data_IF_137079154113
#
_entry.id   IF_137079154113
#
_cell.length_a   1.000
_cell.length_b   1.000
_cell.length_c   1.000
_cell.angle_alpha   90.00
_cell.angle_beta   90.00
_cell.angle_gamma   90.00
#
_symmetry.space_group_name_H-M   'P 1'
#
loop_
_entity.id
_entity.type
_entity.pdbx_description
1 polymer ?
#
# COMPACT_ATOMS: atom_id res chain seq x y z
N UNK A 1 12.91 11.91 -19.32
CA UNK A 1 13.71 12.48 -18.81
C UNK A 1 15.36 11.49 -18.56
N UNK A 2 16.72 12.20 -18.87
CA UNK A 2 17.28 11.18 -19.12
C UNK A 2 18.34 10.88 -18.27
N UNK A 3 18.51 9.92 -17.58
CA UNK A 3 19.10 9.14 -16.31
C UNK A 3 20.62 9.92 -16.01
N UNK A 4 21.07 10.12 -15.13
CA UNK A 4 22.67 10.61 -14.38
C UNK A 4 23.14 10.26 -15.10
N UNK A 5 24.57 10.17 -15.33
CA UNK A 5 25.61 9.92 -15.82
C UNK A 5 26.80 8.90 -14.95
N UNK A 6 26.43 9.63 -13.94
CA UNK A 6 26.88 9.14 -12.46
C UNK A 6 25.90 8.05 -12.21
N UNK A 7 24.64 8.01 -12.24
CA UNK A 7 24.39 6.36 -11.50
C UNK A 7 25.29 4.64 -12.64
N UNK A 8 25.46 5.25 -13.61
CA UNK A 8 26.15 4.29 -14.73
C UNK A 8 27.83 4.37 -13.90
N UNK A 9 28.39 4.70 -13.73
CA UNK A 9 29.46 4.76 -12.53
C UNK A 9 29.32 4.27 -11.66
N UNK A 10 28.51 4.55 -10.68
CA UNK A 10 27.44 4.31 -8.98
C UNK A 10 27.57 2.40 -9.36
N UNK A 11 26.66 2.19 -10.87
CA UNK A 11 26.58 0.64 -11.17
C UNK A 11 27.54 -0.23 -10.68
N UNK A 12 28.88 0.67 -11.49
CA UNK A 12 30.20 -0.61 -11.35
C UNK A 12 30.52 -0.65 -9.93
N UNK A 13 30.68 0.46 -8.99
CA UNK A 13 30.87 0.22 -7.61
C UNK A 13 29.68 -0.44 -6.93
N UNK A 14 28.83 -0.72 -7.01
CA UNK A 14 27.76 -1.31 -6.59
C UNK A 14 27.77 -3.08 -7.00
N UNK A 15 28.17 -3.37 -7.93
CA UNK A 15 28.51 -4.60 -8.29
C UNK A 15 29.82 -5.56 -7.47
N UNK A 16 28.88 -6.78 -6.58
CA UNK A 16 29.99 -7.53 -6.03
C UNK A 16 29.87 -8.94 -6.69
N UNK A 17 30.67 -9.70 -6.60
CA UNK A 17 30.95 -10.87 -7.25
C UNK A 17 29.01 -11.86 -7.58
N UNK A 18 28.24 -11.61 -6.31
CA UNK A 18 27.07 -12.01 -6.50
C UNK A 18 26.22 -11.02 -7.54
N UNK A 19 26.36 -10.36 -7.74
CA UNK A 19 25.82 -8.90 -8.88
C UNK A 19 25.17 -9.95 -9.86
N UNK A 20 24.20 -10.33 -10.25
CA UNK A 20 23.43 -10.71 -11.74
C UNK A 20 23.06 -10.02 -12.45
N UNK A 21 22.10 -8.76 -12.06
CA UNK A 21 21.43 -7.87 -13.38
C UNK A 21 21.45 -6.62 -12.05
N UNK A 22 21.43 -5.38 -12.61
CA UNK A 22 20.52 -4.48 -12.05
C UNK A 22 19.31 -3.68 -13.24
N UNK A 23 18.31 -3.46 -12.62
CA UNK A 23 17.37 -2.75 -13.34
C UNK A 23 16.81 -1.25 -12.67
N UNK A 24 16.12 -0.43 -13.58
CA UNK A 24 15.25 0.46 -13.18
C UNK A 24 14.00 0.29 -13.56
N UNK A 25 12.97 0.03 -11.76
CA UNK A 25 11.82 0.28 -11.98
C UNK A 25 11.33 1.75 -11.68
N UNK A 26 9.70 1.64 -11.24
CA UNK A 26 9.54 2.95 -11.03
C UNK A 26 8.82 3.89 -12.32
N UNK A 27 8.68 5.47 -11.59
CA UNK A 27 8.50 5.97 -12.57
C UNK A 27 9.33 6.15 -14.08
N UNK A 28 10.68 6.33 -13.78
CA UNK A 28 11.52 6.31 -14.51
C UNK A 28 11.68 5.33 -15.65
N UNK A 29 11.73 4.41 -15.18
CA UNK A 29 11.16 2.74 -15.79
C UNK A 29 10.29 3.21 -17.28
N UNK A 30 8.85 3.62 -16.42
CA UNK A 30 7.47 4.00 -17.10
C UNK A 30 7.96 5.70 -18.57
N UNK A 31 8.21 5.79 -17.59
CA UNK A 31 8.51 7.37 -18.35
C UNK A 31 7.72 8.65 -17.79
N UNK A 32 6.92 8.35 -17.01
CA UNK A 32 6.28 9.19 -16.31
C UNK A 32 7.10 10.34 -15.15
N UNK A 33 7.68 9.88 -14.83
CA UNK A 33 9.04 10.22 -13.67
C UNK A 33 8.56 12.30 -14.08
N UNK A 34 8.42 12.62 -12.55
CA UNK A 34 8.18 14.40 -12.78
C UNK A 34 9.98 14.80 -12.26
N UNK A 35 9.83 15.81 -12.09
CA UNK A 35 10.93 17.01 -10.89
C UNK A 35 11.43 16.48 -9.58
N UNK A 36 10.52 15.85 -8.91
CA UNK A 36 10.76 15.27 -7.17
C UNK A 36 10.90 13.81 -7.83
N UNK A 37 11.15 12.89 -8.60
CA UNK A 37 10.73 11.82 -8.54
C UNK A 37 12.35 10.75 -8.07
N UNK A 38 12.18 9.87 -7.67
CA UNK A 38 13.38 9.51 -7.06
C UNK A 38 13.72 7.82 -8.59
N UNK A 39 14.70 7.85 -8.43
CA UNK A 39 15.31 6.79 -9.50
C UNK A 39 15.00 5.07 -8.57
N UNK A 40 14.37 4.40 -8.71
CA UNK A 40 14.45 3.26 -8.55
C UNK A 40 15.13 2.18 -9.20
N UNK A 41 16.36 1.74 -8.30
CA UNK A 41 16.97 0.67 -8.89
C UNK A 41 17.23 -0.69 -8.23
N UNK A 42 16.89 -1.84 -8.91
CA UNK A 42 17.03 -2.88 -8.33
C UNK A 42 18.41 -4.27 -8.67
N UNK A 43 18.81 -4.30 -7.70
CA UNK A 43 20.14 -5.11 -7.74
C UNK A 43 19.66 -6.53 -7.33
N UNK A 44 19.89 -7.57 -8.45
CA UNK A 44 19.94 -8.54 -8.43
C UNK A 44 20.77 -9.57 -8.44
N UNK A 45 20.63 -10.67 -7.40
CA UNK A 45 21.91 -11.29 -6.39
C UNK A 45 21.37 -12.62 -7.07
N UNK A 46 22.38 -13.73 -6.60
CA UNK A 46 22.37 -15.28 -7.01
C UNK A 46 22.86 -16.01 -5.54
N UNK A 47 22.78 -15.31 -4.67
CA UNK A 47 22.69 -15.65 -3.80
C UNK A 47 21.53 -15.45 -2.70
N UNK A 48 20.67 -15.94 -1.67
CA UNK A 48 20.01 -16.07 -0.71
C UNK A 48 20.73 -15.21 0.49
N UNK A 49 21.96 -15.64 0.89
CA UNK A 49 22.82 -15.19 1.53
C UNK A 49 22.46 -13.58 2.28
N UNK A 50 22.43 -12.69 1.04
CA UNK A 50 22.44 -11.29 1.16
C UNK A 50 20.85 -10.72 1.68
N UNK A 51 21.38 -9.75 2.50
CA UNK A 51 20.84 -9.62 3.19
C UNK A 51 20.05 -8.58 2.09
N UNK A 52 18.80 -8.12 2.73
CA UNK A 52 17.97 -6.88 1.68
C UNK A 52 17.87 -5.87 2.33
N UNK A 53 18.85 -5.23 1.45
CA UNK A 53 19.31 -3.93 2.08
C UNK A 53 18.46 -2.77 1.10
N UNK A 54 17.45 -1.78 1.12
CA UNK A 54 17.24 -0.82 0.70
C UNK A 54 18.34 0.33 1.27
N UNK A 55 19.31 0.67 0.03
CA UNK A 55 19.88 2.17 0.34
C UNK A 55 19.30 2.99 -0.26
N UNK A 56 19.51 4.64 0.15
CA UNK A 56 19.38 5.53 -0.63
C UNK A 56 20.61 6.70 -0.93
N UNK A 57 20.98 6.94 -1.80
CA UNK A 57 21.58 7.59 -2.13
C UNK A 57 21.41 9.06 -2.93
N UNK A 58 22.00 10.22 -2.77
CA UNK A 58 21.97 11.59 -3.44
C UNK A 58 23.17 11.61 -4.38
N UNK A 59 22.78 11.61 -5.77
CA UNK A 59 23.97 11.40 -6.53
C UNK A 59 24.09 13.29 -7.21
N UNK A 60 24.84 13.24 -7.72
CA UNK A 60 25.21 14.55 -8.03
C UNK A 60 25.40 15.74 -6.89
N UNK A 61 26.43 14.98 -5.96
CA UNK A 61 26.87 15.63 -4.82
C UNK A 61 28.43 15.39 -4.71
N UNK A 62 29.40 16.15 -4.46
CA UNK A 62 30.67 16.09 -4.36
C UNK A 62 31.01 15.21 -3.02
N UNK A 63 29.81 15.09 -2.15
CA UNK A 63 29.91 14.06 -0.87
C UNK A 63 28.97 12.89 -1.00
N UNK A 64 29.53 12.07 -0.91
CA UNK A 64 29.11 10.39 -1.00
C UNK A 64 28.40 10.67 0.53
N UNK A 65 26.69 10.79 0.67
CA UNK A 65 25.92 10.30 1.96
C UNK A 65 25.39 9.37 1.85
N UNK A 66 26.10 8.12 2.26
CA UNK A 66 25.68 7.02 2.53
C UNK A 66 24.50 6.80 4.01
N UNK A 67 23.18 6.74 4.12
CA UNK A 67 22.86 6.54 5.41
C UNK A 67 21.28 5.69 5.16
N UNK A 68 21.50 4.64 6.32
CA UNK A 68 19.78 3.69 6.34
C UNK A 68 18.74 4.37 7.05
N UNK A 69 17.64 4.70 5.70
CA UNK A 69 16.72 5.04 5.84
C UNK A 69 16.44 6.54 6.84
N UNK A 70 17.72 7.62 6.74
CA UNK A 70 17.36 8.83 6.63
C UNK A 70 16.96 9.71 5.68
N UNK A 71 16.07 10.56 5.73
CA UNK A 71 15.98 11.25 4.48
C UNK A 71 16.74 12.42 4.68
N UNK A 72 17.44 13.09 4.34
CA UNK A 72 18.27 13.86 4.63
C UNK A 72 17.65 15.12 3.44
N UNK A 73 17.02 16.19 4.02
CA UNK A 73 16.53 17.40 2.71
C UNK A 73 17.66 18.09 2.79
N UNK A 74 18.40 17.78 1.79
CA UNK A 74 19.37 18.41 1.13
C UNK A 74 18.79 19.42 -0.16
N UNK A 75 18.07 20.31 0.42
CA UNK A 75 17.10 20.80 -0.77
C UNK A 75 18.16 21.98 -1.30
N UNK A 76 18.06 22.52 -2.85
CA UNK A 76 18.78 23.06 -3.29
C UNK A 76 19.67 23.33 -4.41
N UNK A 77 19.88 22.21 -5.07
CA UNK A 77 20.53 22.28 -6.21
C UNK A 77 19.37 21.44 -7.15
N UNK A 78 19.34 22.59 -8.88
CA UNK A 78 18.41 22.21 -9.78
C UNK A 78 19.04 20.25 -10.18
N UNK A 79 20.05 19.83 -9.90
CA UNK A 79 20.78 18.59 -10.24
C UNK A 79 21.52 17.12 -9.43
N UNK A 80 20.53 17.38 -8.43
CA UNK A 80 20.47 16.19 -7.57
C UNK A 80 19.54 15.06 -7.91
N UNK A 81 19.72 13.89 -7.61
CA UNK A 81 19.19 12.64 -8.01
C UNK A 81 19.06 12.01 -6.80
N UNK A 82 17.55 11.62 -6.07
CA UNK A 82 17.74 10.45 -5.30
C UNK A 82 17.16 9.30 -5.64
N UNK A 83 18.60 8.18 -5.43
CA UNK A 83 18.12 7.06 -5.97
C UNK A 83 18.22 6.22 -4.74
N UNK A 84 17.03 5.53 -4.86
CA UNK A 84 16.95 3.91 -4.05
C UNK A 84 17.65 2.78 -5.04
N UNK A 85 18.73 1.86 -3.80
CA UNK A 85 18.70 0.96 -4.68
C UNK A 85 18.00 -0.28 -3.51
N UNK A 86 17.23 -1.02 -4.27
CA UNK A 86 17.20 -2.58 -3.46
C UNK A 86 18.11 -3.26 -4.01
N UNK A 87 18.29 -4.94 -2.78
CA UNK A 87 19.02 -5.93 -3.48
C UNK A 87 18.07 -6.84 -3.43
N UNK A 88 17.46 -7.90 -4.10
CA UNK A 88 16.63 -8.48 -4.82
C UNK A 88 17.54 -9.94 -4.33
N UNK A 89 17.13 -11.37 -3.91
CA UNK A 89 17.74 -12.22 -4.06
C UNK A 89 16.52 -13.15 -4.74
N UNK A 90 16.94 -14.63 -4.77
CA UNK A 90 15.75 -15.26 -5.70
C UNK A 90 15.07 -15.78 -4.68
N UNK A 91 14.93 -16.34 -3.56
CA UNK A 91 13.52 -16.46 -2.84
C UNK A 91 13.30 -15.46 -3.10
N UNK A 92 13.60 -14.29 -2.72
CA UNK A 92 12.51 -13.15 -2.95
C UNK A 92 11.91 -12.83 -4.53
N UNK A 93 12.83 -13.12 -5.73
CA UNK A 93 12.52 -13.42 -6.78
C UNK A 93 11.03 -14.11 -6.84
N UNK A 94 10.78 -15.25 -6.28
CA UNK A 94 10.03 -16.59 -6.37
C UNK A 94 8.85 -16.27 -5.81
N UNK A 95 9.02 -15.47 -4.16
CA UNK A 95 7.48 -14.69 -3.80
C UNK A 95 6.97 -14.05 -4.44
N UNK A 96 7.29 -13.08 -5.49
CA UNK A 96 6.98 -11.99 -6.21
C UNK A 96 5.61 -13.05 -7.13
N UNK A 97 5.93 -14.12 -7.74
CA UNK A 97 4.78 -14.76 -8.30
C UNK A 97 4.26 -15.90 -7.66
N UNK A 98 4.71 -16.40 -6.25
CA UNK A 98 3.54 -17.43 -5.33
C UNK A 98 2.82 -16.79 -4.42
N UNK A 99 3.42 -15.47 -3.91
CA UNK A 99 2.30 -14.58 -2.63
C UNK A 99 1.58 -13.34 -2.97
N UNK A 100 0.31 -13.40 -2.94
CA UNK A 100 -0.41 -12.04 -3.55
C UNK A 100 -0.28 -11.08 -2.88
N UNK A 101 0.13 -10.65 -1.65
CA UNK A 101 0.78 -9.77 -1.09
C UNK A 101 1.92 -9.32 -2.05
N UNK A 102 3.29 -9.36 -2.37
CA UNK A 102 4.46 -9.38 -3.00
C UNK A 102 3.85 -9.28 -4.69
N UNK A 103 3.08 -9.93 -5.09
CA UNK A 103 2.41 -10.35 -6.77
C UNK A 103 1.30 -9.00 -7.02
N UNK A 104 0.76 -8.68 -6.36
CA UNK A 104 -0.08 -7.32 -6.43
C UNK A 104 0.63 -5.84 -6.38
N UNK A 105 2.04 -5.96 -5.49
CA UNK A 105 2.91 -4.64 -5.20
C UNK A 105 4.07 -4.85 -6.69
N UNK A 106 4.42 -5.89 -6.73
CA UNK A 106 5.54 -5.82 -7.98
C UNK A 106 6.02 -6.50 -9.41
N UNK A 107 4.72 -7.03 -9.49
CA UNK A 107 4.58 -7.56 -11.16
C UNK A 107 4.33 -6.16 -12.15
N UNK A 108 3.47 -5.44 -11.72
CA UNK A 108 2.86 -4.50 -12.36
C UNK A 108 4.56 -3.34 -13.11
N UNK A 109 5.24 -3.24 -11.64
CA UNK A 109 6.39 -2.53 -12.17
C UNK A 109 7.68 -3.46 -12.67
N UNK A 110 7.33 -4.51 -13.10
CA UNK A 110 8.45 -5.54 -13.45
C UNK A 110 8.28 -5.80 -15.00
N UNK A 111 6.59 -5.07 -15.38
CA UNK A 111 6.59 -5.21 -16.22
C UNK A 111 7.23 -4.14 -17.26
N UNK A 112 7.29 -3.15 -16.86
CA UNK A 112 7.56 -1.85 -16.92
C UNK A 112 8.88 -1.58 -17.16
N UNK A 113 10.19 -2.30 -16.45
CA UNK A 113 11.16 -2.35 -16.08
C UNK A 113 12.30 -2.26 -17.07
N UNK A 114 13.67 -1.86 -16.63
CA UNK A 114 14.56 -1.45 -17.78
C UNK A 114 15.80 -2.21 -17.38
N UNK A 115 16.32 -3.15 -18.49
CA UNK A 115 17.79 -3.28 -17.50
C UNK A 115 18.63 -2.27 -17.61
N UNK A 116 19.56 -1.57 -16.81
CA UNK A 116 20.64 -1.33 -16.82
C UNK A 116 22.19 -1.64 -17.28
N UNK A 117 21.60 -2.85 -16.12
CA UNK A 117 23.42 -4.10 -16.71
C UNK A 117 22.34 -5.20 -16.25
N UNK A 118 22.54 -6.78 -17.37
CA UNK A 118 21.95 -7.81 -17.35
C UNK A 118 22.96 -8.33 -18.49
N UNK A 119 23.91 -9.14 -18.19
CA UNK A 119 24.74 -9.73 -18.87
C UNK A 119 24.50 -11.31 -19.34
N UNK A 120 23.72 -11.80 -18.72
CA UNK A 120 23.39 -12.84 -18.77
C UNK A 120 21.79 -13.51 -18.77
N UNK A 121 21.07 -12.17 -19.11
CA UNK A 121 19.33 -11.94 -19.43
C UNK A 121 18.74 -12.46 -18.26
N UNK A 122 19.42 -12.39 -17.29
CA UNK A 122 18.59 -12.43 -15.73
C UNK A 122 17.23 -11.56 -15.14
N UNK A 123 17.33 -10.33 -15.45
CA UNK A 123 16.58 -9.49 -15.03
C UNK A 123 15.45 -9.75 -16.39
N UNK A 124 15.72 -10.36 -17.47
CA UNK A 124 14.93 -10.15 -19.26
C UNK A 124 14.27 -11.70 -18.33
N UNK A 125 14.68 -12.31 -17.88
CA UNK A 125 13.63 -13.48 -17.41
C UNK A 125 12.41 -13.69 -16.68
N UNK A 126 13.03 -12.92 -15.99
CA UNK A 126 12.22 -12.20 -14.85
C UNK A 126 11.36 -11.26 -15.63
N UNK A 127 11.56 -10.14 -16.32
CA UNK A 127 10.66 -9.42 -16.91
C UNK A 127 9.56 -10.21 -17.57
N UNK A 128 9.79 -11.49 -18.70
CA UNK A 128 9.51 -11.93 -19.42
C UNK A 128 8.31 -12.79 -18.47
N UNK A 129 8.58 -13.43 -17.41
CA UNK A 129 8.09 -14.41 -16.63
C UNK A 129 6.98 -13.25 -16.45
N UNK A 130 7.28 -12.06 -16.01
CA UNK A 130 6.30 -11.48 -15.19
C UNK A 130 4.91 -10.46 -16.54
N UNK A 131 5.27 -10.48 -17.52
CA UNK A 131 4.45 -10.11 -18.80
C UNK A 131 3.60 -11.22 -18.91
N UNK A 132 3.99 -12.81 -18.59
CA UNK A 132 3.54 -14.08 -18.99
C UNK A 132 1.88 -14.03 -17.57
N UNK A 133 2.58 -13.54 -16.59
CA UNK A 133 1.69 -13.82 -15.31
C UNK A 133 0.83 -13.74 -15.76
N UNK A 134 -0.10 -14.75 -15.27
CA UNK A 134 -1.59 -14.69 -14.90
C UNK A 134 -2.24 -14.43 -13.35
N UNK A 135 -3.13 -13.95 -12.87
CA UNK A 135 -3.74 -14.02 -11.30
C UNK A 135 -4.61 -15.23 -11.59
N UNK A 136 -3.92 -16.65 -10.87
CA UNK A 136 -5.14 -17.56 -10.80
C UNK A 136 -6.02 -17.60 -9.40
N UNK A 137 -7.22 -18.74 -9.45
CA UNK A 137 -8.17 -18.81 -8.81
C UNK A 137 -7.45 -19.41 -7.37
N UNK A 138 -6.16 -20.35 -7.45
CA UNK A 138 -5.30 -20.68 -6.15
C UNK A 138 -4.68 -18.94 -5.85
N UNK A 139 -4.27 -18.37 -6.18
CA UNK A 139 -3.82 -16.86 -5.95
C UNK A 139 -4.93 -16.09 -5.12
N UNK A 140 -5.97 -16.19 -5.98
CA UNK A 140 -6.99 -15.38 -5.27
C UNK A 140 -7.37 -15.89 -3.84
N UNK A 141 -7.44 -17.11 -4.18
CA UNK A 141 -8.03 -17.89 -2.64
C UNK A 141 -6.70 -17.55 -1.77
N UNK A 142 -5.66 -17.47 -2.14
CA UNK A 142 -4.49 -17.23 -0.81
C UNK A 142 -5.08 -15.98 -0.54
N UNK A 143 -4.82 -14.72 -1.49
CA UNK A 143 -5.33 -13.50 -0.91
C UNK A 143 -6.36 -13.31 -0.67
N UNK A 144 -7.50 -13.59 -0.36
CA UNK A 144 -8.87 -13.52 0.17
C UNK A 144 -8.62 -13.95 1.49
N UNK A 145 -7.93 -15.27 1.95
CA UNK A 145 -7.30 -15.44 3.42
C UNK A 145 -6.68 -14.55 3.71
N UNK A 146 -5.88 -13.48 2.65
CA UNK A 146 -5.02 -12.66 4.05
C UNK A 146 -5.70 -12.10 3.98
N UNK A 147 -6.60 -11.12 2.59
CA UNK A 147 -7.53 -10.10 3.38
C UNK A 147 -8.49 -10.63 4.88
N UNK A 148 -8.86 -11.72 4.96
CA UNK A 148 -9.24 -12.06 5.95
C UNK A 148 -8.61 -12.10 7.04
N UNK A 149 -7.83 -12.13 7.30
CA UNK A 149 -6.20 -11.83 8.29
C UNK A 149 -5.89 -10.19 8.76
N UNK A 150 -6.18 -9.82 7.68
CA UNK A 150 -5.85 -8.44 7.97
C UNK A 150 -6.97 -7.73 8.15
N UNK A 151 -8.03 -8.00 7.42
CA UNK A 151 -9.15 -7.90 8.19
C UNK A 151 -10.02 -7.46 9.85
N UNK A 152 -9.08 -8.73 10.01
CA UNK A 152 -8.98 -9.42 11.53
C UNK A 152 -8.14 -8.22 12.50
N UNK A 153 -7.30 -7.94 11.83
CA UNK A 153 -6.09 -7.21 12.38
C UNK A 153 -6.26 -5.83 12.66
N UNK A 154 -7.44 -5.47 11.41
CA UNK A 154 -8.01 -3.82 11.79
C UNK A 154 -9.55 -3.72 13.08
N UNK A 155 -9.76 -4.82 13.69
CA UNK A 155 -10.46 -4.81 14.70
C UNK A 155 -10.53 -3.88 15.76
N UNK A 156 -8.83 -3.96 16.04
CA UNK A 156 -8.61 -2.94 17.01
C UNK A 156 -8.05 -1.42 16.56
N UNK A 157 -8.17 -1.22 15.14
CA UNK A 157 -8.48 0.29 14.82
C UNK A 157 -10.09 0.97 14.42
N UNK A 158 -10.90 -0.46 14.79
CA UNK A 158 -12.63 -0.15 14.90
C UNK A 158 -12.77 0.11 16.50
N UNK A 159 -12.20 -0.89 16.98
CA UNK A 159 -12.21 -0.43 19.13
C UNK A 159 -11.77 1.09 19.23
N UNK A 160 -10.56 1.68 18.62
CA UNK A 160 -9.88 2.90 19.04
C UNK A 160 -11.29 3.75 18.46
N UNK A 161 -11.27 3.97 17.04
CA UNK A 161 -12.65 4.52 16.35
C UNK A 161 -13.58 5.12 17.63
N UNK A 162 -13.89 3.93 17.92
CA UNK A 162 -15.56 3.88 18.51
C UNK A 162 -15.50 4.11 19.75
N UNK A 163 -14.36 4.48 20.96
CA UNK A 163 -13.43 5.20 22.15
C UNK A 163 -12.87 6.31 21.67
N UNK A 164 -12.28 6.64 20.82
CA UNK A 164 -12.35 7.94 20.37
C UNK A 164 -13.44 8.95 19.80
N UNK A 165 -14.61 8.45 19.58
CA UNK A 165 -15.67 9.23 19.18
C UNK A 165 -16.23 9.26 20.70
N UNK A 166 -16.18 7.93 21.04
CA UNK A 166 -17.15 8.23 22.78
C UNK A 166 -16.14 9.08 23.98
N UNK A 167 -15.05 9.09 24.02
CA UNK A 167 -14.30 10.03 24.84
C UNK A 167 -13.65 11.41 24.21
N UNK A 168 -13.71 11.90 22.60
CA UNK A 168 -13.30 12.55 21.84
C UNK A 168 -11.55 12.63 22.06
N UNK A 169 -11.24 11.47 22.08
CA UNK A 169 -9.90 11.25 21.93
C UNK A 169 -9.30 11.49 20.55
N UNK A 170 -8.68 12.93 20.41
CA UNK A 170 -7.97 13.25 19.38
C UNK A 170 -7.13 12.02 18.37
N UNK A 171 -6.02 11.68 19.65
CA UNK A 171 -5.00 10.48 19.38
C UNK A 171 -5.71 9.46 18.83
N UNK A 172 -6.39 8.42 19.36
CA UNK A 172 -7.38 7.27 19.40
C UNK A 172 -8.08 7.69 17.90
N UNK A 173 -9.06 8.31 17.03
CA UNK A 173 -9.37 8.96 16.03
C UNK A 173 -8.53 8.92 15.28
N UNK A 174 -7.17 9.56 15.21
CA UNK A 174 -6.26 10.00 14.38
C UNK A 174 -5.38 8.21 13.82
N UNK A 175 -5.55 7.16 14.74
CA UNK A 175 -4.65 6.28 14.88
C UNK A 175 -5.57 5.32 14.04
N UNK A 176 -7.51 5.42 14.07
CA UNK A 176 -8.64 4.68 13.63
C UNK A 176 -8.56 4.94 11.89
N UNK A 177 -8.43 6.85 12.18
CA UNK A 177 -8.29 7.18 10.96
C UNK A 177 -7.63 6.83 9.95
N UNK A 178 -6.19 6.21 10.14
CA UNK A 178 -5.10 5.78 8.89
C UNK A 178 -5.83 4.17 8.94
N UNK A 179 -5.80 3.61 10.24
CA UNK A 179 -6.09 1.94 10.08
C UNK A 179 -7.65 1.44 9.09
N UNK A 180 -8.84 2.26 9.78
CA UNK A 180 -9.57 2.26 8.83
C UNK A 180 -9.61 2.84 7.33
N UNK A 181 -8.63 3.58 6.95
CA UNK A 181 -8.96 3.71 5.10
C UNK A 181 -7.97 3.01 4.39
N UNK A 182 -6.38 3.09 4.95
CA UNK A 182 -5.14 2.90 4.29
C UNK A 182 -5.73 1.16 4.38
N UNK A 183 -5.78 0.71 5.73
CA UNK A 183 -5.70 -1.02 5.89
C UNK A 183 -6.86 -1.47 5.10
N UNK A 184 -7.88 -0.81 4.69
CA UNK A 184 -9.04 -1.24 4.35
C UNK A 184 -9.45 -1.21 2.93
N UNK A 185 -8.26 -0.42 2.16
CA UNK A 185 -8.27 -0.27 1.20
C UNK A 185 -7.39 -1.05 0.75
N UNK A 186 -6.17 -1.68 1.04
CA UNK A 186 -5.60 -3.23 1.33
C UNK A 186 -6.19 -4.32 1.27
N UNK A 187 -6.95 -4.61 2.24
CA UNK A 187 -8.23 -5.44 2.65
C UNK A 187 -8.51 -5.81 1.01
N UNK A 188 -9.14 -4.71 0.68
CA UNK A 188 -9.83 -4.36 -0.72
C UNK A 188 -8.76 -5.11 -1.93
N UNK A 189 -7.74 -4.62 -2.33
CA UNK A 189 -6.82 -4.64 -2.94
C UNK A 189 -6.77 -6.27 -3.38
N UNK A 190 -6.84 -6.57 -2.31
CA UNK A 190 -6.04 -8.05 -2.15
C UNK A 190 -7.70 -8.86 -2.45
N UNK A 191 -8.20 -8.60 -2.11
CA UNK A 191 -9.57 -9.05 -2.22
C UNK A 191 -10.05 -8.94 -3.72
N UNK A 192 -9.59 -7.75 -4.44
CA UNK A 192 -10.16 -7.55 -6.05
C UNK A 192 -9.19 -7.91 -6.49
N UNK A 193 -7.44 -8.04 -6.13
CA UNK A 193 -6.67 -8.82 -7.07
C UNK A 193 -5.85 -7.83 -8.26
N UNK A 194 -5.71 -6.74 -7.21
CA UNK A 194 -5.75 -5.26 -7.86
C UNK A 194 -4.53 -4.92 -8.09
N UNK A 195 -3.63 -4.78 -9.27
CA UNK A 195 -2.34 -4.30 -9.55
C UNK A 195 -1.85 -2.92 -9.52
N UNK A 196 -1.57 -2.37 -8.94
CA UNK A 196 -0.65 -1.13 -8.86
C UNK A 196 0.66 -0.77 -9.52
N UNK A 197 0.74 -0.01 -10.71
CA UNK A 197 1.77 0.58 -10.66
C UNK A 197 3.00 1.02 -10.26
N UNK A 198 2.10 1.86 -8.97
CA UNK A 198 2.81 2.46 -8.18
C UNK A 198 1.75 2.83 -6.97
N UNK A 199 2.44 3.33 -5.72
CA UNK A 199 1.80 3.48 -4.94
C UNK A 199 0.87 4.54 -4.92
N UNK A 200 1.16 6.01 -5.96
CA UNK A 200 0.85 6.69 -6.55
C UNK A 200 -0.95 6.91 -6.98
N UNK A 201 -0.79 5.46 -7.72
CA UNK A 201 -2.42 4.91 -8.41
C UNK A 201 -3.13 4.11 -7.05
N UNK A 202 -2.40 3.89 -5.88
CA UNK A 202 -2.95 2.39 -5.60
C UNK A 202 -4.78 2.51 -5.36
N UNK A 203 -4.55 4.09 -4.73
CA UNK A 203 -5.92 4.53 -4.57
C UNK A 203 -7.09 4.55 -5.73
N UNK A 204 -6.46 5.30 -6.68
CA UNK A 204 -7.70 4.91 -7.58
C UNK A 204 -7.60 3.64 -8.30
N UNK A 205 -6.66 2.75 -8.36
CA UNK A 205 -6.64 1.46 -9.00
C UNK A 205 -7.81 0.72 -8.11
N UNK A 206 -7.64 0.76 -6.83
CA UNK A 206 -8.63 0.29 -6.51
C UNK A 206 -10.09 0.53 -6.00
N UNK A 207 -10.47 2.26 -6.40
CA UNK A 207 -11.71 2.48 -6.35
C UNK A 207 -12.29 1.85 -7.74
N UNK A 208 -11.13 2.21 -9.01
CA UNK A 208 -11.59 2.10 -10.34
C UNK A 208 -11.95 0.50 -10.58
N UNK A 209 -11.72 -0.52 -10.04
CA UNK A 209 -11.93 -2.13 -9.81
C UNK A 209 -13.02 -2.27 -9.22
N UNK A 210 -13.09 -1.59 -8.14
CA UNK A 210 -14.74 -1.73 -6.89
C UNK A 210 -15.65 -0.77 -7.31
N UNK A 211 -15.60 -0.03 -8.65
CA UNK A 211 -16.65 1.14 -8.71
C UNK A 211 -16.65 2.20 -8.33
N UNK A 212 -16.57 3.48 -9.18
CA UNK A 212 -16.34 4.93 -8.13
C UNK A 212 -17.42 5.02 -6.81
N UNK A 213 -19.09 4.53 -7.74
CA UNK A 213 -20.23 5.14 -7.55
C UNK A 213 -20.76 3.97 -6.23
N UNK A 214 -20.08 3.21 -5.41
CA UNK A 214 -20.68 2.18 -4.92
C UNK A 214 -20.33 2.78 -3.58
N UNK A 215 -21.36 2.38 -2.49
CA UNK A 215 -20.93 2.86 -1.00
C UNK A 215 -20.10 2.76 -0.68
N UNK A 216 -18.90 1.74 -1.27
CA UNK A 216 -17.82 0.99 -0.79
C UNK A 216 -16.74 2.59 -0.93
N UNK A 217 -16.78 2.89 -2.18
CA UNK A 217 -15.99 4.00 -2.91
C UNK A 217 -16.00 5.15 -1.68
N UNK A 218 -17.66 5.19 -2.09
CA UNK A 218 -18.02 6.76 -1.10
C UNK A 218 -17.30 6.29 0.14
N UNK A 219 -17.67 5.81 0.96
CA UNK A 219 -17.00 5.87 2.36
C UNK A 219 -15.60 5.93 2.19
N UNK A 220 -15.09 4.99 0.83
CA UNK A 220 -13.67 5.80 1.35
C UNK A 220 -12.95 6.87 0.90
N UNK A 221 -13.48 7.54 0.03
CA UNK A 221 -13.40 8.97 -0.25
C UNK A 221 -13.63 9.61 1.29
N UNK A 222 -14.77 9.47 1.75
CA UNK A 222 -14.97 10.21 3.22
C UNK A 222 -13.92 9.91 4.68
N UNK A 223 -13.18 8.18 4.56
CA UNK A 223 -12.99 8.22 5.73
C UNK A 223 -11.12 8.65 5.47
N UNK A 224 -11.03 8.91 4.08
CA UNK A 224 -9.66 9.87 3.61
C UNK A 224 -9.47 11.08 4.08
N UNK A 225 -10.64 11.51 4.21
CA UNK A 225 -11.49 13.19 4.53
C UNK A 225 -11.04 13.53 2.46
N UNK A 226 -11.27 12.97 1.48
CA UNK A 226 -11.16 13.69 0.44
C UNK A 226 -12.73 14.13 0.22
N UNK A 227 -12.82 15.41 0.36
CA UNK A 227 -14.15 16.10 0.24
C UNK A 227 -14.59 16.01 -1.48
N UNK A 228 -16.06 16.08 -1.02
CA UNK A 228 -16.48 15.76 -2.47
C UNK A 228 -17.33 17.27 -2.60
N UNK A 229 -17.74 17.61 -3.89
CA UNK A 229 -18.00 18.91 -3.82
C UNK A 229 -19.09 19.61 -3.72
N UNK A 230 -19.73 18.82 -3.03
CA UNK A 230 -20.72 19.31 -2.43
C UNK A 230 -21.17 19.50 -1.01
N UNK A 231 -20.02 18.94 -0.70
CA UNK A 231 -19.83 19.41 0.91
C UNK A 231 -18.58 20.64 1.24
N UNK A 232 -18.99 21.61 1.14
CA UNK A 232 -18.29 22.95 1.55
C UNK A 232 -17.88 23.13 2.96
N UNK A 233 -17.60 21.84 3.82
CA UNK A 233 -17.14 21.93 4.69
C UNK A 233 -15.82 20.84 5.49
N UNK A 234 -15.13 21.17 5.70
CA UNK A 234 -13.99 20.89 6.01
C UNK A 234 -14.37 18.93 7.23
N UNK A 235 -14.11 18.05 6.87
CA UNK A 235 -14.48 17.28 7.48
C UNK A 235 -13.84 17.22 8.70
N UNK A 236 -14.45 16.97 9.92
CA UNK A 236 -14.04 16.78 11.25
C UNK A 236 -13.97 15.31 11.52
N UNK A 237 -12.45 15.39 11.88
CA UNK A 237 -11.96 13.63 12.38
C UNK A 237 -12.97 12.98 12.78
N UNK A 238 -14.06 13.33 13.00
CA UNK A 238 -14.83 12.34 13.64
C UNK A 238 -15.83 11.60 12.15
N UNK A 239 -16.40 12.86 11.53
CA UNK A 239 -16.97 12.30 10.49
C UNK A 239 -16.31 11.44 9.73
N UNK A 240 -15.21 11.25 9.56
CA UNK A 240 -13.86 10.64 8.52
C UNK A 240 -13.84 8.82 9.42
N UNK A 241 -13.62 9.31 10.77
CA UNK A 241 -13.47 7.79 11.60
C UNK A 241 -15.03 7.53 11.70
N UNK A 242 -16.18 7.44 11.18
CA UNK A 242 -17.47 7.56 11.51
C UNK A 242 -17.45 6.48 9.99
N UNK A 243 -17.17 7.54 8.68
CA UNK A 243 -16.93 6.89 7.73
C UNK A 243 -15.78 5.92 7.74
N UNK A 244 -14.80 5.65 8.17
CA UNK A 244 -14.34 4.73 8.45
C UNK A 244 -14.78 2.98 8.86
N UNK A 245 -15.32 3.52 10.02
CA UNK A 245 -16.15 2.44 10.86
C UNK A 245 -17.51 1.33 9.97
N UNK A 246 -18.00 2.77 9.17
CA UNK A 246 -19.36 2.20 8.00
C UNK A 246 -18.51 1.58 7.10
N UNK A 247 -17.37 1.76 6.51
CA UNK A 247 -16.37 0.97 5.73
C UNK A 247 -15.99 -0.14 5.78
N UNK A 248 -15.58 -0.58 7.10
CA UNK A 248 -15.37 -1.86 8.17
C UNK A 248 -16.47 -2.46 7.90
N UNK A 249 -17.76 -2.10 8.16
CA UNK A 249 -18.66 -2.74 7.72
C UNK A 249 -19.11 -3.19 6.43
N UNK A 250 -19.12 -2.38 5.26
CA UNK A 250 -19.13 -2.76 3.91
C UNK A 250 -18.13 -3.75 3.19
N UNK A 251 -16.88 -3.72 3.93
CA UNK A 251 -15.79 -4.19 3.71
C UNK A 251 -15.86 -6.06 3.70
N UNK A 252 -16.27 -5.98 5.21
CA UNK A 252 -17.05 -7.09 5.87
C UNK A 252 -17.93 -7.95 5.02
N UNK A 253 -18.99 -7.07 4.53
CA UNK A 253 -20.00 -7.08 3.97
C UNK A 253 -19.79 -8.14 2.57
N UNK A 254 -18.86 -7.69 1.29
CA UNK A 254 -18.35 -7.51 0.67
C UNK A 254 -17.48 -9.02 0.75
N UNK A 255 -16.73 -9.71 1.78
CA UNK A 255 -15.62 -10.32 1.63
C UNK A 255 -16.23 -11.76 2.34
N UNK A 256 -17.17 -10.94 3.32
CA UNK A 256 -17.89 -12.86 3.99
C UNK A 256 -18.24 -13.87 3.65
N UNK A 257 -18.52 -14.22 2.12
CA UNK A 257 -18.38 -15.47 1.73
C UNK A 257 -17.19 -16.07 1.71
N UNK A 258 -15.94 -15.25 1.37
CA UNK A 258 -14.57 -15.84 0.80
C UNK A 258 -13.92 -15.78 2.51
N UNK A 259 -14.23 -15.77 3.63
CA UNK A 259 -13.85 -15.61 4.63
C UNK A 259 -13.83 -17.15 5.49
N UNK A 260 -13.02 -17.85 6.43
CA UNK A 260 -12.77 -18.88 7.06
C UNK A 260 -14.23 -18.64 8.03
N UNK A 261 -15.06 -19.73 8.66
CA UNK A 261 -15.93 -18.94 9.82
C UNK A 261 -15.04 -18.50 10.76
N UNK A 262 -14.47 -18.82 11.51
CA UNK A 262 -13.92 -18.43 12.68
C UNK A 262 -13.65 -16.60 12.89
N UNK A 263 -12.82 -16.87 11.67
CA UNK A 263 -12.57 -14.90 11.06
C UNK A 263 -14.24 -14.47 11.11
N UNK A 264 -15.23 -14.66 10.63
CA UNK A 264 -16.24 -14.77 9.91
C UNK A 264 -17.42 -13.98 11.70
N UNK A 265 -16.94 -15.16 12.34
CA UNK A 265 -17.57 -14.58 14.26
C UNK A 265 -16.86 -13.07 14.77
N UNK A 266 -15.60 -13.53 14.97
CA UNK A 266 -15.22 -11.90 15.06
C UNK A 266 -15.37 -10.75 14.44
N UNK A 267 -15.28 -10.98 12.75
CA UNK A 267 -15.56 -9.88 12.62
C UNK A 267 -16.95 -9.30 12.68
N UNK A 268 -18.10 -10.03 12.55
CA UNK A 268 -19.62 -10.03 12.84
C UNK A 268 -20.14 -9.14 14.34
N UNK A 269 -18.96 -9.68 15.29
CA UNK A 269 -19.22 -9.44 16.66
C UNK A 269 -18.73 -7.92 16.58
N UNK A 270 -17.50 -7.51 16.15
CA UNK A 270 -16.98 -6.23 16.11
C UNK A 270 -18.26 -5.06 15.05
N UNK A 271 -18.48 -5.66 14.16
CA UNK A 271 -19.55 -4.84 12.80
C UNK A 271 -20.92 -4.85 13.76
N UNK A 272 -21.70 -5.51 14.50
CA UNK A 272 -22.43 -5.38 15.41
C UNK A 272 -22.69 -4.06 16.36
N UNK A 273 -21.24 -4.34 17.37
CA UNK A 273 -20.45 -3.46 18.43
C UNK A 273 -20.85 -1.65 17.24
N UNK A 274 -20.19 -1.97 16.11
CA UNK A 274 -20.03 -0.87 15.24
C UNK A 274 -21.25 -0.11 15.17
N UNK A 275 -22.55 -0.93 14.68
CA UNK A 275 -23.83 -0.89 14.25
C UNK A 275 -24.46 -0.20 15.33
N UNK A 276 -24.50 -0.90 16.55
CA UNK A 276 -25.06 -0.38 18.02
C UNK A 276 -24.34 1.01 18.07
N UNK A 277 -23.76 1.21 18.75
CA UNK A 277 -22.49 2.42 18.79
C UNK A 277 -22.69 3.47 17.98
N UNK A 278 -22.93 3.48 16.62
CA UNK A 278 -23.27 4.37 15.77
C UNK A 278 -24.90 4.85 15.56
N UNK A 279 -25.67 3.58 16.23
CA UNK A 279 -27.29 4.43 16.01
C UNK A 279 -27.54 5.39 17.65
N UNK A 280 -26.88 4.81 18.70
CA UNK A 280 -27.40 5.71 19.46
C UNK A 280 -26.82 6.97 19.47
N UNK A 281 -25.25 7.28 18.83
CA UNK A 281 -24.64 8.25 18.65
C UNK A 281 -25.94 9.48 17.51
N UNK A 282 -26.72 9.03 17.08
CA UNK A 282 -27.79 9.50 16.33
C UNK A 282 -29.03 9.92 16.74
N UNK A 283 -29.30 9.07 17.84
CA UNK A 283 -30.79 9.16 18.93
C UNK A 283 -29.76 10.32 19.91
N UNK A 284 -28.75 10.39 20.36
CA UNK A 284 -28.37 11.42 21.20
C UNK A 284 -28.09 12.76 21.14
N UNK A 285 -28.59 13.04 19.61
CA UNK A 285 -27.96 13.94 18.83
C UNK A 285 -29.60 14.73 18.98
N UNK A 286 -30.04 13.93 18.62
CA UNK A 286 -32.22 14.33 18.55
C UNK A 286 -32.89 14.34 20.24
N UNK A 287 -31.51 14.25 20.54
CA UNK A 287 -32.21 14.63 22.48
C UNK A 287 -33.23 13.39 22.98
N UNK A 288 -32.84 12.12 22.72
CA UNK A 288 -33.50 11.30 23.36
C UNK A 288 -32.40 10.56 24.10
N UNK A 289 -32.04 10.33 25.09
CA UNK A 289 -31.42 9.97 26.49
C UNK A 289 -31.21 8.11 26.42
N UNK A 290 -30.24 7.40 25.70
CA UNK A 290 -30.07 5.64 26.05
C UNK A 290 -30.01 6.02 27.47
N UNK A 291 -30.63 5.55 27.90
CA UNK A 291 -30.50 5.18 29.30
C UNK A 291 -29.75 3.97 29.53
N UNK A 292 -29.22 3.73 30.65
CA UNK A 292 -27.41 2.27 30.68
C UNK A 292 -28.79 1.23 30.77
N UNK A 293 -28.61 0.05 29.74
CA UNK A 293 -28.64 -1.55 29.89
C UNK A 293 -27.91 -2.00 31.01
N UNK A 294 -28.40 -1.70 31.85
CA UNK A 294 -27.79 -2.94 33.50
C UNK A 294 -27.39 -4.10 33.00
#
# INVERSE_FOLDING_TARGET
MDLPAELFANLEDWKTEHTVAFALLGSYARGDAGPHSDVDVVRFVDDDKHEDEARTFLLGSRERVTRRHEYVSAMHSPQRWLVVRSTVTPSQVESWFSEPGQALNIIAGLRDGRALWDPKDQFAAIQHRAKEFKWTEALQEKADRLAGKELVGWIEEAHKGLEGLRRNDTGRLLNARFGLSWGLAWVMRLHRGVFSTSDNTFFSDVIGVVGPETRWAKLLHQAFGIATEADGETFALRKEVTAGLLLYCETFSLLKKSLPSEDVLLIEATVQRIQRELACNVMDADGEQCGPTS
#
